data_IF_828796012925
#
_entry.id   IF_828796012925
#
_cell.length_a   1.000
_cell.length_b   1.000
_cell.length_c   1.000
_cell.angle_alpha   90.00
_cell.angle_beta   90.00
_cell.angle_gamma   90.00
#
_symmetry.space_group_name_H-M   'P 1'
#
loop_
_entity.id
_entity.type
_entity.pdbx_description
1 polymer ?
#
# COMPACT_ATOMS: atom_id res chain seq x y z
N UNK A 1 -1.33 8.35 -3.92
CA UNK A 1 -0.61 7.21 -3.38
C UNK A 1 0.94 7.40 -4.04
N UNK A 2 1.69 7.27 -3.57
CA UNK A 2 2.70 7.13 -3.64
C UNK A 2 3.88 5.51 -3.42
N UNK A 3 4.53 4.88 -4.08
CA UNK A 3 5.42 3.42 -4.13
C UNK A 3 6.42 3.75 -4.32
N UNK A 4 7.50 3.20 -3.78
CA UNK A 4 8.92 3.21 -3.34
C UNK A 4 9.54 1.52 -3.40
N UNK A 5 11.17 1.53 -4.09
CA UNK A 5 11.63 0.84 -3.35
C UNK A 5 12.86 0.71 -2.34
N UNK A 6 13.09 -0.83 -1.97
CA UNK A 6 14.01 -0.49 -0.73
C UNK A 6 14.66 0.50 -0.52
N UNK A 7 15.53 0.98 -1.70
CA UNK A 7 16.47 2.43 -1.76
C UNK A 7 15.42 3.51 -1.60
N UNK A 8 14.18 3.29 -1.00
CA UNK A 8 13.37 4.87 -1.17
C UNK A 8 13.27 5.76 -2.68
N UNK A 9 13.66 4.98 -3.58
CA UNK A 9 13.59 5.78 -4.55
C UNK A 9 11.92 5.70 -5.27
N UNK A 10 11.12 6.83 -5.58
CA UNK A 10 10.09 6.87 -5.77
C UNK A 10 10.01 5.97 -7.05
N UNK A 11 8.97 4.93 -7.34
CA UNK A 11 8.49 4.29 -8.23
C UNK A 11 7.33 4.87 -9.00
N UNK A 12 6.33 5.50 -8.37
CA UNK A 12 5.22 6.07 -8.76
C UNK A 12 4.58 6.83 -8.09
N UNK A 13 3.67 7.31 -8.51
CA UNK A 13 2.83 8.70 -7.96
C UNK A 13 1.38 8.66 -8.52
N UNK A 14 0.43 7.86 -8.24
CA UNK A 14 -1.30 7.78 -9.02
C UNK A 14 -2.00 8.07 -8.19
N UNK A 15 -3.26 8.19 -8.19
CA UNK A 15 -4.56 8.27 -7.03
C UNK A 15 -5.06 6.79 -6.59
N UNK A 16 -5.14 6.81 -5.77
CA UNK A 16 -5.52 5.31 -4.57
C UNK A 16 -6.29 4.54 -5.78
N UNK A 17 -7.97 5.48 -6.34
CA UNK A 17 -8.81 4.52 -7.06
C UNK A 17 -7.70 3.85 -8.48
N UNK A 18 -7.01 4.41 -8.92
CA UNK A 18 -5.58 3.43 -9.89
C UNK A 18 -5.01 2.53 -9.30
N UNK A 19 -4.95 2.88 -8.19
CA UNK A 19 -3.69 1.45 -7.78
C UNK A 19 -4.67 0.01 -7.76
N UNK A 20 -5.78 0.17 -7.98
CA UNK A 20 -6.55 -1.33 -7.90
C UNK A 20 -6.01 -2.18 -8.94
N UNK A 21 -6.10 -0.64 -10.32
CA UNK A 21 -6.36 -1.81 -11.64
C UNK A 21 -4.38 -1.70 -12.11
N UNK A 22 -3.67 -1.16 -11.09
CA UNK A 22 -2.53 -1.37 -11.77
C UNK A 22 -2.09 -2.06 -10.78
N UNK A 23 -1.81 -2.61 -9.71
CA UNK A 23 -1.01 -3.00 -8.67
C UNK A 23 -0.11 -4.17 -8.98
N UNK A 24 -0.55 -4.83 -10.12
CA UNK A 24 0.74 -5.91 -10.84
C UNK A 24 1.57 -5.16 -11.72
N UNK A 25 1.39 -3.79 -12.02
CA UNK A 25 2.69 -3.19 -12.29
C UNK A 25 3.71 -2.84 -11.55
N UNK A 26 3.19 -3.08 -10.13
CA UNK A 26 4.51 -2.18 -9.03
C UNK A 26 5.33 -3.33 -8.12
N UNK A 27 5.63 -4.58 -8.44
CA UNK A 27 5.78 -6.00 -7.89
C UNK A 27 7.14 -5.24 -7.03
N UNK A 28 7.67 -4.45 -7.76
CA UNK A 28 9.19 -4.11 -6.94
C UNK A 28 8.97 -2.74 -6.15
N UNK A 29 7.56 -2.62 -5.74
CA UNK A 29 7.61 -1.33 -4.32
C UNK A 29 7.76 -2.57 -3.21
N UNK A 30 7.96 -1.68 -2.00
CA UNK A 30 7.77 -2.40 -1.15
C UNK A 30 7.43 -1.58 0.29
N UNK A 31 7.54 0.10 -0.28
CA UNK A 31 6.87 0.66 0.60
C UNK A 31 5.58 1.45 -0.21
N UNK A 32 4.67 1.73 0.61
CA UNK A 32 3.57 2.40 0.09
C UNK A 32 3.06 3.74 1.09
N UNK A 33 2.74 4.65 0.61
CA UNK A 33 2.08 6.23 1.46
C UNK A 33 0.58 6.30 0.46
N UNK A 34 -0.89 6.26 1.54
CA UNK A 34 -1.86 6.25 0.71
C UNK A 34 -2.51 7.34 1.40
N UNK A 35 -2.74 8.35 0.27
CA UNK A 35 -3.75 9.19 0.80
C UNK A 35 -4.99 9.07 1.04
N UNK A 36 -5.35 8.19 1.76
CA UNK A 36 -6.63 7.51 1.88
C UNK A 36 -7.15 6.73 3.18
N UNK A 37 -8.11 6.15 2.64
CA UNK A 37 -8.19 4.74 3.68
C UNK A 37 -8.19 3.52 3.41
N UNK A 38 -6.86 3.37 4.19
CA UNK A 38 -6.60 1.75 4.12
C UNK A 38 -7.88 0.46 4.27
N UNK A 39 -8.53 -0.04 3.29
CA UNK A 39 -9.19 -1.25 3.52
C UNK A 39 -8.97 -2.37 3.60
N UNK A 40 -9.94 -3.28 4.04
CA UNK A 40 -9.60 -4.95 3.58
C UNK A 40 -9.01 -5.00 1.96
N UNK A 41 -10.36 -4.79 1.45
CA UNK A 41 -10.21 -5.21 0.23
C UNK A 41 -8.56 -4.38 -0.55
N UNK A 42 -7.92 -3.28 -0.34
CA UNK A 42 -6.83 -2.71 -0.84
C UNK A 42 -5.77 -3.32 -0.48
N UNK A 43 -5.96 -4.00 0.74
CA UNK A 43 -5.05 -4.38 1.69
C UNK A 43 -4.70 -6.16 1.49
N UNK A 44 -5.71 -6.55 0.50
CA UNK A 44 -6.00 -8.24 -0.03
C UNK A 44 -5.03 -8.10 -0.71
N UNK A 45 -5.50 -7.04 -2.30
CA UNK A 45 -4.53 -6.72 -3.55
C UNK A 45 -3.25 -6.64 -3.20
N UNK A 46 -2.78 -5.66 -2.22
CA UNK A 46 -1.53 -5.36 -1.42
C UNK A 46 -0.80 -6.65 -1.04
N UNK A 47 -1.28 -8.05 -0.70
CA UNK A 47 -0.83 -9.27 -0.60
C UNK A 47 -0.42 -9.99 -1.44
N UNK A 48 -0.73 -9.57 -3.03
CA UNK A 48 -0.36 -10.72 -3.95
C UNK A 48 1.08 -9.64 -4.72
N UNK A 49 1.26 -8.33 -4.18
CA UNK A 49 2.84 -8.03 -4.20
C UNK A 49 4.06 -7.80 -2.79
N UNK A 50 4.50 -7.88 -2.55
CA UNK A 50 5.83 -8.16 -1.76
C UNK A 50 6.07 -6.84 -0.71
N UNK A 51 4.87 -6.12 -0.61
CA UNK A 51 5.01 -4.96 0.50
C UNK A 51 5.26 -5.31 1.77
N UNK A 52 6.32 -4.23 2.77
CA UNK A 52 6.80 -4.30 3.90
C UNK A 52 5.70 -3.75 4.80
N UNK A 53 5.74 -2.50 3.90
CA UNK A 53 5.21 -1.35 4.89
C UNK A 53 4.17 -0.48 3.98
N UNK A 54 2.84 0.28 4.86
CA UNK A 54 2.08 0.93 4.30
C UNK A 54 2.04 2.28 5.45
N UNK A 55 1.85 3.24 4.39
CA UNK A 55 1.45 4.49 5.70
C UNK A 55 0.10 5.04 5.26
N UNK A 56 -0.67 5.16 5.96
CA UNK A 56 -2.30 5.68 5.65
C UNK A 56 -2.86 6.98 6.22
N UNK A 57 -3.64 7.30 5.75
CA UNK A 57 -4.75 8.70 6.50
C UNK A 57 -5.25 8.07 7.50
N UNK A 58 -6.39 7.00 7.35
CA UNK A 58 -7.04 6.04 7.61
C UNK A 58 -6.97 4.82 7.28
N UNK A 59 -7.83 3.81 8.26
CA UNK A 59 -7.66 2.47 8.18
C UNK A 59 -9.44 2.28 8.58
N UNK A 60 -9.90 1.14 8.13
CA UNK A 60 -10.87 0.67 8.35
C UNK A 60 -10.96 0.15 10.06
N UNK A 61 -11.83 0.31 10.52
CA UNK A 61 -11.75 -0.15 11.86
C UNK A 61 -11.19 -1.58 12.35
N UNK A 62 -11.83 -2.61 11.87
CA UNK A 62 -11.99 -3.95 11.87
C UNK A 62 -10.80 -4.58 10.86
N UNK A 63 -9.95 -3.81 10.40
CA UNK A 63 -9.14 -4.26 9.44
C UNK A 63 -8.17 -5.16 10.14
N UNK A 64 -7.87 -6.58 9.41
CA UNK A 64 -7.01 -7.39 10.06
C UNK A 64 -5.68 -6.95 9.20
N UNK A 65 -4.63 -6.58 9.93
CA UNK A 65 -3.25 -6.51 8.98
C UNK A 65 -2.26 -8.09 9.18
N UNK A 66 -1.95 -8.28 8.50
CA UNK A 66 -1.05 -9.28 8.44
C UNK A 66 0.29 -8.91 9.04
N UNK A 67 0.90 -10.10 9.89
CA UNK A 67 2.56 -9.77 10.55
C UNK A 67 3.48 -9.29 9.94
N UNK A 68 3.33 -9.93 8.46
CA UNK A 68 4.64 -9.61 7.45
C UNK A 68 4.40 -7.97 6.57
N UNK A 69 3.48 -7.29 7.22
CA UNK A 69 2.93 -5.89 6.83
C UNK A 69 2.74 -5.25 7.98
N UNK A 70 3.55 -4.26 8.12
CA UNK A 70 3.54 -2.59 9.06
C UNK A 70 2.98 -1.58 8.13
N UNK A 71 1.49 -1.10 9.06
CA UNK A 71 0.57 -0.18 9.16
C UNK A 71 1.24 1.10 9.98
N UNK A 72 0.83 2.28 9.26
CA UNK A 72 0.94 2.95 10.03
C UNK A 72 0.27 4.01 9.59
N UNK A 73 -0.93 4.78 10.26
CA UNK A 73 -1.75 5.71 10.08
C UNK A 73 -1.76 7.16 10.97
N UNK A 74 -1.92 8.28 10.49
CA UNK A 74 -1.34 9.42 10.89
C UNK A 74 -3.04 10.67 10.37
#
# INVERSE_FOLDING_TARGET
>A
TVGFDQSLNKLFEIPVSELFDKIDHFEDSKFLIIDGILTNRLLSLLMDIDIKFIACKNKEEDIKIPERIIVFYF
#
